data_IF_176714170563
#
_entry.id   IF_176714170563
#
_cell.length_a   1.000
_cell.length_b   1.000
_cell.length_c   1.000
_cell.angle_alpha   90.00
_cell.angle_beta   90.00
_cell.angle_gamma   90.00
#
_symmetry.space_group_name_H-M   'P 1'
#
loop_
_entity.id
_entity.type
_entity.pdbx_description
1 polymer ?
#
# COMPACT_ATOMS: atom_id res chain seq x y z
N UNK A 1 -12.49 -31.35 4.12
CA UNK A 1 -11.36 -30.58 3.92
C UNK A 1 -11.55 -29.16 3.34
N UNK A 2 -11.58 -28.71 3.90
CA UNK A 2 -12.10 -26.78 3.26
C UNK A 2 -11.28 -26.46 2.95
N UNK A 3 -11.26 -25.89 1.66
CA UNK A 3 -9.79 -24.91 0.90
C UNK A 3 -9.85 -23.76 1.31
N UNK A 4 -8.69 -23.66 2.12
CA UNK A 4 -9.05 -21.99 2.27
C UNK A 4 -8.46 -21.26 0.40
N UNK A 5 -9.53 -20.79 0.72
CA UNK A 5 -9.02 -19.56 -0.85
C UNK A 5 -8.35 -18.79 0.19
N UNK A 6 -7.03 -18.82 -0.62
CA UNK A 6 -5.89 -17.93 -0.85
C UNK A 6 -6.03 -16.34 -1.25
N UNK A 7 -7.19 -16.22 -0.79
CA UNK A 7 -7.12 -14.61 -1.26
C UNK A 7 -5.31 -13.58 -0.90
N UNK A 8 -4.82 -13.40 -1.76
CA UNK A 8 -3.61 -12.51 -1.87
C UNK A 8 -3.93 -11.59 -0.55
N UNK A 9 -4.57 -11.20 0.60
CA UNK A 9 -5.30 -10.65 1.56
C UNK A 9 -5.70 -10.98 2.84
N UNK A 10 -4.93 -10.62 4.08
CA UNK A 10 -4.91 -10.83 5.14
C UNK A 10 -5.75 -11.57 5.45
N UNK A 11 -5.43 -12.96 6.17
CA UNK A 11 -6.16 -13.59 7.25
C UNK A 11 -6.58 -13.35 8.42
N UNK A 12 -7.54 -13.04 9.12
CA UNK A 12 -8.11 -12.58 10.24
C UNK A 12 -8.13 -13.68 11.28
N UNK A 13 -7.49 -15.11 10.67
CA UNK A 13 -7.38 -16.24 11.84
C UNK A 13 -5.73 -15.75 12.12
N UNK A 14 -4.91 -15.37 11.96
CA UNK A 14 -3.91 -14.89 12.20
C UNK A 14 -3.61 -13.46 13.54
N UNK A 15 -4.53 -13.04 13.80
CA UNK A 15 -4.79 -11.80 14.62
C UNK A 15 -4.54 -12.78 16.33
N UNK A 16 -3.92 -12.23 16.91
CA UNK A 16 -4.13 -12.86 18.34
C UNK A 16 -4.22 -11.77 18.87
N UNK A 17 -5.37 -11.91 19.97
CA UNK A 17 -5.86 -10.85 21.02
C UNK A 17 -4.76 -11.16 22.25
N UNK A 18 -3.94 -10.51 22.63
CA UNK A 18 -3.03 -11.04 23.82
C UNK A 18 -4.00 -10.04 25.36
N UNK A 19 -4.84 -9.15 24.97
CA UNK A 19 -5.46 -8.70 26.14
C UNK A 19 -6.83 -9.60 26.52
N UNK A 20 -6.98 -9.22 27.59
CA UNK A 20 -8.53 -10.38 28.51
C UNK A 20 -9.39 -9.56 28.47
N UNK A 21 -10.70 -10.02 27.74
CA UNK A 21 -12.32 -9.42 27.93
C UNK A 21 -12.07 -8.69 26.61
N UNK A 22 -11.45 -9.02 24.98
CA UNK A 22 -12.09 -8.46 24.12
C UNK A 22 -13.36 -8.79 23.84
N UNK A 23 -14.27 -8.31 23.62
CA UNK A 23 -15.36 -8.38 23.51
C UNK A 23 -15.31 -8.65 21.73
N UNK A 24 -16.70 -9.80 20.50
CA UNK A 24 -16.32 -9.66 19.41
C UNK A 24 -16.68 -8.88 19.15
N UNK A 25 -17.36 -7.69 18.92
CA UNK A 25 -17.92 -6.08 18.19
C UNK A 25 -15.86 -5.68 18.22
N UNK A 26 -15.28 -5.59 19.05
CA UNK A 26 -14.56 -4.93 19.55
C UNK A 26 -13.24 -5.64 18.63
N UNK A 27 -13.37 -6.92 18.20
CA UNK A 27 -12.39 -7.95 17.32
C UNK A 27 -12.51 -7.30 16.65
N UNK A 28 -14.10 -7.26 15.57
CA UNK A 28 -14.34 -7.24 14.95
C UNK A 28 -13.89 -5.69 14.15
N UNK A 29 -13.94 -4.67 14.81
CA UNK A 29 -13.41 -3.59 14.56
C UNK A 29 -11.75 -3.13 14.70
N UNK A 30 -11.11 -3.80 15.15
CA UNK A 30 -9.32 -3.88 15.06
C UNK A 30 -9.73 -4.70 13.96
N UNK A 31 -10.15 -5.98 13.12
CA UNK A 31 -9.88 -6.63 12.41
C UNK A 31 -10.33 -5.38 11.20
N UNK A 32 -11.11 -5.39 10.92
CA UNK A 32 -11.79 -4.00 9.84
C UNK A 32 -10.79 -2.83 9.65
N UNK A 33 -10.12 -2.33 10.68
CA UNK A 33 -9.15 -0.97 10.87
C UNK A 33 -7.86 -2.05 10.37
N UNK A 34 -7.25 -3.08 10.48
CA UNK A 34 -6.04 -3.38 10.23
C UNK A 34 -5.89 -3.73 8.73
N UNK A 35 -7.38 -4.58 7.99
CA UNK A 35 -7.54 -4.73 6.79
C UNK A 35 -7.88 -3.44 5.90
N UNK A 36 -8.26 -2.05 6.67
CA UNK A 36 -8.06 -1.03 5.75
C UNK A 36 -6.72 -0.12 5.76
N UNK A 37 -6.24 -0.62 6.68
CA UNK A 37 -4.89 -0.31 6.42
C UNK A 37 -3.76 -0.68 5.34
N UNK A 38 -3.65 -2.18 5.60
CA UNK A 38 -3.04 -3.21 4.65
C UNK A 38 -3.84 -3.02 3.45
N UNK A 39 -4.78 -2.57 2.96
CA UNK A 39 -5.44 -2.22 1.68
C UNK A 39 -4.58 -1.01 1.57
N UNK A 40 -4.56 0.00 1.80
CA UNK A 40 -4.04 1.47 2.09
C UNK A 40 -2.49 1.45 1.35
N UNK A 41 -1.91 0.45 1.94
CA UNK A 41 -0.51 0.10 1.80
C UNK A 41 -0.24 -0.39 0.51
N UNK A 42 -0.94 -1.34 0.20
CA UNK A 42 -1.05 -2.29 -1.00
C UNK A 42 -1.54 -1.43 -2.14
N UNK A 43 -2.59 -0.25 -1.83
CA UNK A 43 -2.96 0.23 -3.25
C UNK A 43 -1.83 1.48 -2.98
N UNK A 44 -1.16 1.99 -2.35
CA UNK A 44 0.31 2.96 -2.41
C UNK A 44 1.51 2.38 -3.37
N UNK A 45 1.28 0.66 -2.73
CA UNK A 45 2.71 0.19 -3.18
C UNK A 45 2.35 -0.43 -5.03
N UNK A 46 1.12 -0.21 -5.05
CA UNK A 46 0.64 -0.22 -6.65
C UNK A 46 0.23 0.84 -7.39
N UNK A 47 0.44 2.09 -6.63
CA UNK A 47 0.16 2.98 -7.28
C UNK A 47 1.81 3.26 -8.20
N UNK A 48 1.59 3.11 -9.55
CA UNK A 48 3.05 3.23 -10.72
C UNK A 48 3.57 4.52 -10.35
N UNK A 49 5.52 4.27 -10.04
CA UNK A 49 5.49 5.74 -9.45
C UNK A 49 5.58 6.15 -10.81
N UNK A 50 5.28 5.61 -11.95
CA UNK A 50 5.44 5.98 -13.60
C UNK A 50 3.85 5.46 -13.85
N UNK A 51 2.72 6.32 -13.95
CA UNK A 51 1.75 6.32 -14.60
C UNK A 51 2.29 6.34 -16.34
N UNK A 52 1.04 5.62 -17.16
CA UNK A 52 1.56 5.72 -18.03
C UNK A 52 1.46 7.29 -18.43
N UNK A 53 2.19 7.31 -19.56
CA UNK A 53 2.64 8.82 -19.79
C UNK A 53 1.32 9.71 -20.57
N UNK A 54 0.95 10.90 -19.50
CA UNK A 54 0.14 11.89 -20.28
C UNK A 54 0.65 12.06 -21.94
N UNK A 55 -0.68 12.44 -22.07
CA UNK A 55 -0.54 13.04 -23.60
C UNK A 55 0.32 14.66 -23.44
N UNK A 56 0.11 15.09 -22.31
CA UNK A 56 0.89 16.18 -22.15
C UNK A 56 2.31 15.85 -22.02
N UNK A 57 2.27 15.37 -21.38
CA UNK A 57 4.09 14.60 -21.23
C UNK A 57 4.50 14.13 -22.84
N UNK A 58 3.59 13.25 -23.47
CA UNK A 58 4.08 12.96 -24.97
C UNK A 58 4.33 14.17 -25.86
N UNK A 59 3.61 15.34 -25.53
CA UNK A 59 3.76 16.97 -26.25
C UNK A 59 5.05 17.15 -26.07
N UNK A 60 5.85 17.39 -24.82
CA UNK A 60 6.82 17.66 -24.57
C UNK A 60 8.07 17.38 -25.20
N UNK A 61 8.76 17.92 -26.19
CA UNK A 61 9.43 17.65 -27.08
C UNK A 61 10.52 17.73 -26.10
N UNK A 62 11.21 16.44 -26.74
CA UNK A 62 12.80 15.46 -25.83
C UNK A 62 13.73 16.74 -24.99
N UNK A 63 13.44 17.93 -24.72
CA UNK A 63 14.14 18.95 -24.14
C UNK A 63 14.29 18.58 -22.54
N UNK A 64 13.79 17.81 -22.01
CA UNK A 64 13.29 17.06 -20.74
C UNK A 64 13.12 15.81 -20.55
N UNK A 65 13.93 14.56 -20.21
CA UNK A 65 13.46 13.63 -19.80
C UNK A 65 12.92 13.38 -18.06
N UNK A 66 11.82 13.05 -17.90
CA UNK A 66 10.96 12.64 -16.83
C UNK A 66 11.92 12.11 -16.11
N UNK A 67 12.23 12.86 -14.32
CA UNK A 67 12.87 12.47 -13.75
C UNK A 67 12.31 11.28 -12.43
N UNK A 68 12.80 10.06 -12.84
CA UNK A 68 12.26 9.05 -12.30
C UNK A 68 12.47 9.32 -10.23
N UNK A 69 11.59 9.22 -9.75
CA UNK A 69 11.83 9.26 -8.57
C UNK A 69 12.67 7.38 -8.09
N UNK A 70 13.80 8.08 -7.43
CA UNK A 70 14.38 6.46 -7.11
C UNK A 70 14.52 6.59 -5.39
N UNK A 71 14.57 5.76 -4.68
CA UNK A 71 14.21 5.40 -3.36
C UNK A 71 15.46 6.24 -2.93
N UNK A 72 16.12 6.82 -2.88
CA UNK A 72 17.28 7.39 -2.08
C UNK A 72 17.79 8.20 -2.77
N UNK A 73 17.52 9.66 -3.46
CA UNK A 73 18.33 10.39 -4.40
C UNK A 73 17.59 11.80 -4.68
N UNK A 74 17.00 12.12 -3.55
CA UNK A 74 16.70 13.73 -3.05
C UNK A 74 17.93 13.63 -2.40
N UNK A 75 18.95 14.70 -3.03
CA UNK A 75 20.30 14.68 -2.36
C UNK A 75 20.17 15.66 -1.53
N UNK A 76 20.72 15.36 0.04
CA UNK A 76 20.52 16.40 1.16
C UNK A 76 21.38 17.68 0.66
N UNK A 77 21.37 19.09 0.92
CA UNK A 77 21.56 19.56 0.86
C UNK A 77 22.97 19.95 2.62
N UNK A 78 23.98 19.35 1.92
CA UNK A 78 24.85 19.76 3.13
C UNK A 78 25.18 20.83 2.96
N UNK A 79 25.13 21.84 4.08
CA UNK A 79 26.10 23.11 4.23
C UNK A 79 27.33 23.42 3.47
#
# INVERSE_FOLDING_TARGET
MTHSENTPGFDPAELTFVTTGVTEPEAAAVTAVLRAVLRAESDNVRATPNGPASPWQDSQRAIRAPLPRGDERWCSFTA
#
